data_IF_694451473871
#
_entry.id   IF_694451473871
#
_cell.length_a   1.000
_cell.length_b   1.000
_cell.length_c   1.000
_cell.angle_alpha   90.00
_cell.angle_beta   90.00
_cell.angle_gamma   90.00
#
_symmetry.space_group_name_H-M   'P 1'
#
loop_
_entity.id
_entity.type
_entity.pdbx_description
1 polymer ?
#
# COMPACT_ATOMS: atom_id res chain seq x y z
N UNK A 1 -18.50 19.38 6.30
CA UNK A 1 -18.33 18.39 5.71
C UNK A 1 -17.29 18.16 5.97
N UNK A 2 -16.64 17.16 6.93
CA UNK A 2 -15.04 16.93 7.19
C UNK A 2 -14.21 15.71 6.09
N UNK A 3 -12.98 16.37 5.43
CA UNK A 3 -12.72 15.61 4.76
C UNK A 3 -11.76 14.42 5.21
N UNK A 4 -12.28 13.11 5.27
CA UNK A 4 -12.13 11.73 6.19
C UNK A 4 -10.69 11.31 5.52
N UNK A 5 -10.40 11.50 4.03
CA UNK A 5 -9.11 10.99 3.73
C UNK A 5 -8.20 11.78 4.04
N UNK A 6 -7.85 12.84 5.06
CA UNK A 6 -6.87 13.84 5.59
C UNK A 6 -6.69 13.04 7.18
N UNK A 7 -7.80 12.53 7.55
CA UNK A 7 -7.90 12.04 9.09
C UNK A 7 -8.01 10.89 9.27
N UNK A 8 -8.01 9.93 8.43
CA UNK A 8 -8.13 8.45 8.39
C UNK A 8 -6.35 8.02 8.30
N UNK A 9 -6.01 7.00 9.34
CA UNK A 9 -4.27 6.29 8.46
C UNK A 9 -4.72 5.22 7.41
N UNK A 10 -3.51 5.47 6.69
CA UNK A 10 -3.32 5.50 5.16
C UNK A 10 -2.17 3.85 5.58
N UNK A 11 -2.60 3.04 4.28
CA UNK A 11 -1.88 2.00 4.28
C UNK A 11 -1.68 2.14 2.41
N UNK A 12 -0.31 1.76 2.20
CA UNK A 12 0.09 1.19 1.09
C UNK A 12 0.78 0.15 0.90
N UNK A 13 0.95 -0.51 -0.82
CA UNK A 13 1.30 -1.56 -0.96
C UNK A 13 2.39 -0.73 -2.24
N UNK A 14 3.81 -0.79 -1.98
CA UNK A 14 4.60 -0.88 -3.25
C UNK A 14 5.33 -1.66 -3.88
N UNK A 15 5.11 -2.06 -5.29
CA UNK A 15 5.82 -2.66 -5.85
C UNK A 15 6.94 -2.63 -6.17
N UNK A 16 8.35 -3.44 -6.47
CA UNK A 16 9.55 -2.76 -6.02
C UNK A 16 10.49 -3.18 -7.56
N UNK A 17 9.23 -3.75 -7.99
CA UNK A 17 9.61 -3.82 -9.47
C UNK A 17 8.58 -4.09 -10.53
N UNK A 18 7.69 -2.97 -9.93
CA UNK A 18 6.87 -1.99 -11.28
C UNK A 18 7.62 -1.74 -12.48
N UNK A 19 6.51 -1.95 -13.68
CA UNK A 19 6.82 -1.44 -14.86
C UNK A 19 5.93 -0.87 -15.48
N UNK A 20 4.46 -0.54 -14.92
CA UNK A 20 3.91 0.65 -14.86
C UNK A 20 3.95 1.45 -14.35
N UNK A 21 4.30 1.83 -13.12
CA UNK A 21 4.56 2.79 -12.26
C UNK A 21 6.10 2.80 -11.77
N UNK A 22 6.57 3.86 -11.93
CA UNK A 22 7.95 3.88 -11.05
C UNK A 22 8.14 3.91 -9.40
N UNK A 23 8.70 2.57 -9.27
CA UNK A 23 9.07 2.54 -7.64
C UNK A 23 9.32 3.09 -6.82
N UNK A 24 9.72 4.40 -7.24
CA UNK A 24 10.50 5.63 -6.47
C UNK A 24 8.99 6.75 -6.30
N UNK A 25 8.36 6.68 -7.62
CA UNK A 25 7.34 7.42 -7.75
C UNK A 25 6.37 6.66 -6.24
N UNK A 26 6.10 5.57 -6.39
CA UNK A 26 5.36 4.81 -5.38
C UNK A 26 5.79 5.51 -3.67
N UNK A 27 7.21 4.83 -3.48
CA UNK A 27 7.80 5.72 -2.36
C UNK A 27 7.69 6.78 -1.75
N UNK A 28 7.68 7.80 -3.22
CA UNK A 28 6.89 8.91 -2.62
C UNK A 28 6.08 9.36 -2.17
N UNK A 29 4.50 8.71 -3.07
CA UNK A 29 3.52 9.02 -3.17
C UNK A 29 2.83 7.97 -1.43
N UNK A 30 3.66 7.35 -1.21
CA UNK A 30 3.40 6.96 0.00
C UNK A 30 3.29 7.36 1.35
N UNK A 31 5.27 8.48 1.50
CA UNK A 31 5.82 9.54 2.17
C UNK A 31 4.77 10.51 2.27
N UNK A 32 4.21 11.04 1.36
CA UNK A 32 3.32 12.50 1.25
C UNK A 32 1.75 12.33 2.00
N UNK A 33 1.43 10.84 1.68
CA UNK A 33 0.40 10.12 2.47
C UNK A 33 0.55 10.22 3.77
N UNK A 34 1.86 9.98 4.52
CA UNK A 34 1.56 9.45 5.80
C UNK A 34 1.22 7.85 6.26
N UNK A 35 1.18 7.07 4.75
CA UNK A 35 0.99 5.96 4.97
C UNK A 35 1.85 5.00 5.87
N UNK A 36 1.10 3.90 6.62
CA UNK A 36 2.14 2.82 6.75
C UNK A 36 2.07 2.00 5.30
N UNK A 37 3.23 1.50 5.10
CA UNK A 37 3.91 1.10 3.48
C UNK A 37 4.73 -0.59 3.94
N UNK A 38 3.90 -1.21 3.06
CA UNK A 38 4.84 -2.93 3.10
C UNK A 38 5.62 -2.75 1.20
N UNK A 39 6.72 -3.45 1.28
CA UNK A 39 7.06 -2.98 -0.04
C UNK A 39 7.38 -4.58 -0.35
N UNK A 40 6.76 -4.55 -1.63
CA UNK A 40 6.72 -6.54 -2.14
C UNK A 40 7.81 -6.41 -3.47
N UNK A 41 8.25 -7.48 -3.28
CA UNK A 41 8.96 -8.21 -4.69
C UNK A 41 8.34 -7.87 -5.77
N UNK A 42 7.68 -7.60 -6.73
CA UNK A 42 6.93 -8.22 -7.23
C UNK A 42 6.73 -6.87 -8.72
N UNK A 43 6.35 -6.96 -10.08
CA UNK A 43 5.96 -5.98 -10.64
C UNK A 43 4.60 -5.62 -10.36
N UNK A 44 3.82 -4.86 -11.18
CA UNK A 44 2.82 -4.19 -11.45
C UNK A 44 1.34 -4.95 -9.97
N UNK A 45 1.08 -5.88 -10.56
CA UNK A 45 -0.24 -6.85 -9.97
C UNK A 45 0.40 -7.37 -9.04
N UNK A 46 1.09 -7.10 -7.44
CA UNK A 46 1.59 -7.75 -6.33
C UNK A 46 0.27 -8.28 -5.88
N UNK A 47 -1.09 -7.41 -5.67
CA UNK A 47 -2.29 -8.29 -5.49
C UNK A 47 -2.64 -9.85 -6.03
N UNK A 48 -1.85 -10.47 -7.36
CA UNK A 48 -1.96 -11.47 -7.80
C UNK A 48 -0.41 -12.52 -7.44
N UNK A 49 0.64 -11.86 -6.96
CA UNK A 49 1.44 -12.59 -6.83
C UNK A 49 2.25 -13.06 -5.31
N UNK A 50 1.32 -11.84 -4.74
CA UNK A 50 1.46 -12.18 -3.14
C UNK A 50 -0.09 -12.00 -2.41
N UNK A 51 -0.46 -12.64 -2.58
CA UNK A 51 -2.12 -12.12 -2.19
C UNK A 51 -2.36 -12.31 -0.67
N UNK A 52 -1.43 -13.30 -0.11
CA UNK A 52 -1.35 -13.38 1.73
C UNK A 52 -0.98 -12.12 2.27
N UNK A 53 0.19 -11.41 1.57
CA UNK A 53 0.61 -10.05 2.26
C UNK A 53 -0.68 -8.89 1.76
N UNK A 54 -0.82 -8.52 0.81
CA UNK A 54 -1.98 -7.80 0.57
C UNK A 54 -3.22 -7.91 0.93
N UNK A 55 -3.53 -9.49 1.36
CA UNK A 55 -4.69 -9.65 1.85
C UNK A 55 -4.42 -9.19 4.11
N UNK A 56 -3.14 -9.59 4.47
CA UNK A 56 -2.82 -9.53 5.78
C UNK A 56 -2.51 -8.12 5.76
N UNK A 57 -2.19 -7.17 4.62
CA UNK A 57 -2.18 -5.40 4.63
C UNK A 57 -3.61 -4.91 5.13
N UNK A 58 -4.72 -5.36 4.14
CA UNK A 58 -5.87 -4.90 4.08
C UNK A 58 -6.85 -4.98 5.55
N UNK A 59 -6.72 -6.37 5.81
CA UNK A 59 -7.02 -6.89 7.25
C UNK A 59 -6.64 -5.76 8.04
N UNK A 60 -5.75 -5.74 8.78
CA UNK A 60 -5.19 -4.66 9.70
C UNK A 60 -5.47 -3.09 9.19
N UNK A 61 -5.83 -2.98 8.25
CA UNK A 61 -6.28 -1.53 7.72
C UNK A 61 -7.80 -1.44 8.45
N UNK A 62 -8.39 -2.34 7.84
CA UNK A 62 -9.78 -2.56 8.62
C UNK A 62 -9.82 -2.79 10.14
N UNK A 63 -8.75 -2.79 10.88
CA UNK A 63 -8.77 -3.29 12.27
C UNK A 63 -8.71 -4.44 12.67
N UNK A 64 -8.84 -5.52 11.79
CA UNK A 64 -8.60 -7.25 11.95
C UNK A 64 -7.16 -6.90 12.56
N UNK A 65 -7.09 -7.25 13.78
CA UNK A 65 -5.39 -8.15 14.59
C UNK A 65 -5.65 -9.70 13.36
N UNK A 66 -4.48 -9.98 12.67
CA UNK A 66 -4.13 -10.89 12.97
C UNK A 66 -3.67 -11.59 14.09
#
# INVERSE_FOLDING_TARGET
MQVVWRSRPIWYAASTEDRTINPDFERFMAKRMGARTIELKSSHLSLISHPDEITRLILEAAGHQA
#
